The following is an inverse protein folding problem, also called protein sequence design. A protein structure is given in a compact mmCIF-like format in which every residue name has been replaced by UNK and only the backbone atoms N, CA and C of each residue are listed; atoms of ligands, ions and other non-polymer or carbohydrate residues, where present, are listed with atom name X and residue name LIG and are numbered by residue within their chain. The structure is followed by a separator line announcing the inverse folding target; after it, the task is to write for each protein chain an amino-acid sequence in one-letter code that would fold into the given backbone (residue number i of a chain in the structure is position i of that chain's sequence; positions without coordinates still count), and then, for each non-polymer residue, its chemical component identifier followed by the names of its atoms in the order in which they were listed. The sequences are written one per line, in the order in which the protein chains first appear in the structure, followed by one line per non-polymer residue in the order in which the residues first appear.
data_IF_333417735955
#
_entry.id   IF_333417735955
#
_cell.length_a   1.000
_cell.length_b   1.000
_cell.length_c   1.000
_cell.angle_alpha   90.00
_cell.angle_beta   90.00
_cell.angle_gamma   90.00
#
_symmetry.space_group_name_H-M   'P 1'
#
loop_
_entity.id
_entity.type
_entity.pdbx_description
1 polymer ?
#
# COMPACT_ATOMS: atom_id res chain seq x y z
N UNK A 1 -37.51 -3.27 -4.49
CA UNK A 1 -37.37 -3.39 -3.14
C UNK A 1 -35.82 -4.16 -2.94
N UNK A 2 -34.87 -3.16 -2.18
CA UNK A 2 -33.21 -3.29 -2.58
C UNK A 2 -32.76 -4.27 -1.39
N UNK A 3 -31.90 -4.60 -2.42
CA UNK A 3 -31.15 -5.86 -1.62
C UNK A 3 -30.50 -5.05 -0.21
N UNK A 4 -30.28 -6.19 0.58
CA UNK A 4 -29.81 -6.13 2.45
C UNK A 4 -28.04 -5.71 1.78
N UNK A 5 -27.27 -4.66 1.37
CA UNK A 5 -26.11 -4.58 0.82
C UNK A 5 -24.93 -3.90 2.07
N UNK A 6 -25.90 -3.13 3.19
CA UNK A 6 -25.64 -2.19 4.25
C UNK A 6 -25.35 -3.41 5.69
N UNK A 7 -24.25 -2.96 6.01
CA UNK A 7 -24.39 -3.19 7.55
C UNK A 7 -23.94 -1.82 7.87
N UNK A 8 -25.32 -1.76 8.70
CA UNK A 8 -25.83 -0.57 9.63
C UNK A 8 -25.25 -0.67 11.04
N UNK A 9 -23.78 -0.21 11.11
CA UNK A 9 -23.31 -0.21 12.30
C UNK A 9 -23.58 1.19 13.21
N UNK A 10 -24.79 1.68 12.93
CA UNK A 10 -25.44 2.68 13.86
C UNK A 10 -25.27 4.06 13.44
N UNK A 11 -24.02 4.36 13.35
CA UNK A 11 -22.72 5.55 13.08
C UNK A 11 -22.49 5.72 11.20
N UNK A 12 -22.17 4.33 10.89
CA UNK A 12 -21.60 3.99 9.72
C UNK A 12 -22.22 3.06 9.12
N UNK A 13 -22.80 3.33 7.59
CA UNK A 13 -23.03 2.17 6.75
C UNK A 13 -21.89 1.77 6.14
N UNK A 14 -21.65 0.45 6.20
CA UNK A 14 -20.68 -0.18 5.49
C UNK A 14 -21.02 -1.23 4.41
N UNK A 15 -20.75 -1.00 3.42
CA UNK A 15 -20.42 -1.67 2.34
C UNK A 15 -19.87 -3.32 2.15
N UNK A 16 -19.69 -4.12 2.79
CA UNK A 16 -18.84 -4.93 2.08
C UNK A 16 -18.12 -5.15 0.96
N UNK A 17 -18.42 -5.27 -0.19
CA UNK A 17 -18.25 -5.00 -1.28
C UNK A 17 -16.91 -4.38 -1.84
N UNK A 18 -16.96 -2.95 -1.00
CA UNK A 18 -16.35 -1.60 -1.30
C UNK A 18 -14.35 -2.00 -0.63
N UNK A 19 -14.12 -2.38 0.49
CA UNK A 19 -13.22 -2.73 1.00
C UNK A 19 -12.73 -4.48 0.14
N UNK A 20 -13.53 -5.59 -0.30
CA UNK A 20 -13.05 -6.63 -0.96
C UNK A 20 -12.45 -6.05 -2.31
N UNK A 21 -12.63 -5.28 -2.87
CA UNK A 21 -11.78 -4.67 -3.81
C UNK A 21 -10.45 -4.18 -3.60
N UNK A 22 -10.37 -3.73 -2.72
CA UNK A 22 -8.96 -3.39 -2.17
C UNK A 22 -8.18 -4.82 -1.35
N UNK A 23 -8.88 -5.87 -0.86
CA UNK A 23 -8.75 -7.27 -0.43
C UNK A 23 -7.87 -7.92 -1.73
N UNK A 24 -8.46 -7.43 -2.64
CA UNK A 24 -8.47 -8.60 -3.68
C UNK A 24 -6.95 -7.87 -4.60
N UNK A 25 -6.86 -6.18 -4.68
CA UNK A 25 -5.78 -5.70 -4.68
C UNK A 25 -4.30 -6.33 -4.31
N UNK A 26 -4.56 -6.10 -2.66
CA UNK A 26 -3.80 -6.94 -2.01
C UNK A 26 -3.28 -8.25 -2.43
N UNK A 27 -4.20 -9.33 -2.56
CA UNK A 27 -4.06 -10.35 -3.01
C UNK A 27 -3.10 -10.95 -3.80
N UNK A 28 -3.89 -9.88 -5.00
CA UNK A 28 -3.39 -10.00 -6.31
C UNK A 28 -1.56 -9.64 -6.07
N UNK A 29 -1.63 -8.56 -5.23
CA UNK A 29 -0.08 -7.67 -5.21
C UNK A 29 0.85 -8.59 -4.70
N UNK A 30 0.14 -8.99 -3.65
CA UNK A 30 1.16 -10.21 -2.55
C UNK A 30 1.56 -11.39 -3.26
N UNK A 31 0.73 -12.30 -3.79
CA UNK A 31 0.17 -13.09 -4.84
C UNK A 31 1.88 -13.52 -5.96
N UNK A 32 1.37 -12.06 -6.69
CA UNK A 32 2.30 -11.64 -7.67
C UNK A 32 3.42 -11.36 -7.26
N UNK A 33 3.89 -10.87 -6.60
CA UNK A 33 5.36 -10.42 -5.84
C UNK A 33 5.95 -11.16 -5.64
N UNK A 34 5.60 -13.01 -5.32
CA UNK A 34 6.36 -14.04 -4.98
C UNK A 34 6.65 -15.00 -5.81
N UNK A 35 6.01 -14.88 -7.34
CA UNK A 35 6.54 -15.12 -8.15
C UNK A 35 7.41 -14.39 -9.22
N UNK A 36 8.30 -15.84 -9.13
CA UNK A 36 9.71 -15.69 -10.48
C UNK A 36 8.85 -14.85 -11.95
N UNK A 37 9.67 -14.32 -13.12
CA UNK A 37 9.42 -14.30 -14.17
C UNK A 37 9.05 -16.09 -15.23
N UNK A 38 9.88 -16.64 -14.54
CA UNK A 38 9.78 -18.15 -15.28
C UNK A 38 8.64 -18.98 -15.18
N UNK A 39 7.88 -18.15 -13.95
CA UNK A 39 6.55 -19.22 -13.49
C UNK A 39 5.30 -19.07 -13.91
N UNK A 40 5.49 -18.04 -14.81
CA UNK A 40 3.79 -17.68 -15.77
C UNK A 40 3.38 -18.86 -17.06
N UNK A 41 4.79 -19.69 -17.21
CA UNK A 41 3.86 -20.87 -18.34
C UNK A 41 3.44 -22.23 -17.75
N UNK A 42 3.23 -21.94 -15.90
CA UNK A 42 2.54 -23.35 -15.26
C UNK A 42 1.56 -22.93 -14.86
N UNK A 43 0.31 -23.74 -15.68
CA UNK A 43 -0.94 -23.67 -15.53
C UNK A 43 -1.74 -23.40 -14.01
N UNK A 44 -1.37 -23.97 -12.97
CA UNK A 44 -1.77 -24.51 -11.59
C UNK A 44 -1.26 -22.91 -10.95
N UNK A 45 -0.40 -22.03 -11.18
CA UNK A 45 -0.15 -20.98 -10.47
C UNK A 45 -0.72 -19.83 -10.95
N UNK A 46 -1.73 -19.73 -12.12
CA UNK A 46 -2.54 -18.68 -12.76
C UNK A 46 -3.63 -19.39 -12.26
N UNK A 47 -4.13 -20.62 -11.80
CA UNK A 47 -4.96 -20.65 -11.31
C UNK A 47 -5.39 -20.44 -10.01
N UNK A 48 -5.05 -20.39 -8.99
CA UNK A 48 -5.29 -19.82 -7.69
C UNK A 48 -5.39 -18.77 -7.60
N UNK A 49 -4.83 -17.45 -8.14
CA UNK A 49 -5.61 -16.02 -7.79
C UNK A 49 -6.72 -15.86 -9.35
N UNK A 50 -6.78 -16.76 -9.86
CA UNK A 50 -8.16 -16.73 -10.28
C UNK A 50 -9.07 -16.69 -9.64
N UNK A 51 -8.97 -18.45 -8.92
CA UNK A 51 -9.99 -18.53 -7.83
C UNK A 51 -10.40 -17.13 -7.03
N UNK A 52 -9.38 -17.19 -6.14
CA UNK A 52 -9.15 -15.73 -5.46
C UNK A 52 -10.19 -15.05 -6.44
N UNK A 53 -10.22 -14.17 -6.95
CA UNK A 53 -10.73 -13.78 -7.79
C UNK A 53 -12.24 -13.61 -8.02
N UNK A 54 -12.58 -15.14 -8.68
CA UNK A 54 -14.04 -15.46 -9.07
C UNK A 54 -14.66 -15.34 -7.79
N UNK A 55 -14.42 -16.14 -6.76
CA UNK A 55 -15.13 -16.36 -5.66
C UNK A 55 -15.75 -15.11 -4.92
N UNK A 56 -14.99 -13.80 -4.75
CA UNK A 56 -15.78 -12.81 -4.54
C UNK A 56 -16.84 -12.14 -5.12
N UNK A 57 -16.36 -12.35 -6.78
CA UNK A 57 -16.87 -11.60 -7.25
C UNK A 57 -18.49 -12.62 -7.56
N UNK A 58 -18.11 -13.81 -7.36
CA UNK A 58 -19.63 -14.22 -7.63
C UNK A 58 -20.34 -14.24 -6.07
N UNK A 59 -19.83 -13.92 -5.12
CA UNK A 59 -20.58 -13.44 -3.91
C UNK A 59 -20.90 -12.11 -4.08
N UNK A 60 -20.39 -11.08 -4.71
CA UNK A 60 -20.81 -9.59 -5.34
C UNK A 60 -22.25 -10.16 -6.11
N UNK A 61 -22.34 -10.96 -7.15
CA UNK A 61 -23.33 -10.71 -8.21
C UNK A 61 -24.50 -11.57 -7.37
N UNK A 62 -24.30 -12.26 -6.48
CA UNK A 62 -25.70 -12.49 -5.84
C UNK A 62 -26.18 -12.11 -4.71
N UNK A 63 -25.57 -10.71 -4.04
CA UNK A 63 -25.72 -9.51 -3.63
C UNK A 63 -26.42 -8.64 -4.39
N UNK A 64 -27.03 -9.06 -5.78
CA UNK A 64 -27.23 -7.94 -6.41
C UNK A 64 -26.70 -7.41 -6.75
N UNK A 65 -25.74 -6.78 -6.65
CA UNK A 65 -24.63 -5.98 -6.44
C UNK A 65 -23.62 -6.05 -8.28
N UNK A 66 -24.56 -5.83 -9.22
CA UNK A 66 -23.42 -6.00 -10.88
C UNK A 66 -22.85 -4.73 -10.97
N UNK A 67 -22.85 -3.37 -10.39
CA UNK A 67 -21.66 -2.42 -10.48
C UNK A 67 -20.46 -2.53 -9.97
N UNK A 68 -20.57 -3.35 -8.37
CA UNK A 68 -19.37 -3.60 -7.99
C UNK A 68 -18.98 -4.92 -8.66
N UNK A 69 -19.29 -5.79 -8.94
CA UNK A 69 -19.17 -6.76 -9.84
C UNK A 69 -18.46 -6.72 -10.93
N UNK A 70 -18.67 -5.76 -11.87
CA UNK A 70 -17.82 -5.37 -12.68
C UNK A 70 -16.87 -4.37 -12.84
N UNK A 71 -16.61 -3.58 -11.69
CA UNK A 71 -15.99 -3.30 -11.00
C UNK A 71 -14.49 -3.90 -10.79
N UNK A 72 -15.07 -4.73 -9.93
CA UNK A 72 -13.64 -5.82 -9.75
C UNK A 72 -13.93 -6.89 -10.99
N UNK A 73 -14.05 -7.00 -11.75
CA UNK A 73 -13.57 -8.29 -13.09
C UNK A 73 -12.62 -6.63 -13.48
N UNK A 74 -12.91 -5.82 -14.06
CA UNK A 74 -12.08 -4.19 -14.38
C UNK A 74 -10.95 -4.41 -13.82
N UNK A 75 -11.15 -4.10 -12.43
CA UNK A 75 -9.51 -4.17 -11.63
C UNK A 75 -8.49 -5.54 -11.83
N UNK A 76 -9.53 -6.89 -11.88
CA UNK A 76 -8.42 -7.98 -11.38
C UNK A 76 -7.76 -7.73 -12.86
N UNK A 77 -8.55 -7.76 -14.13
CA UNK A 77 -7.91 -7.49 -15.17
C UNK A 77 -7.11 -6.54 -15.60
N UNK A 78 -6.73 -5.57 -15.17
CA UNK A 78 -5.85 -4.43 -15.62
C UNK A 78 -4.86 -4.80 -14.50
N UNK A 79 -5.09 -5.56 -12.99
CA UNK A 79 -3.50 -6.23 -12.49
C UNK A 79 -3.42 -7.29 -13.40
N UNK A 80 -4.25 -8.37 -13.85
CA UNK A 80 -3.50 -9.66 -14.66
C UNK A 80 -2.88 -9.08 -15.52
N UNK A 81 -3.14 -7.71 -16.34
CA UNK A 81 -2.68 -7.23 -17.56
C UNK A 81 -1.26 -6.58 -17.28
N UNK A 82 -1.29 -5.60 -15.97
CA UNK A 82 0.27 -4.89 -15.63
C UNK A 82 1.25 -5.92 -15.37
N UNK A 83 0.70 -7.50 -14.74
CA UNK A 83 1.45 -8.79 -14.38
C UNK A 83 2.41 -9.14 -15.56
N UNK A 84 1.57 -9.35 -16.39
CA UNK A 84 2.12 -9.15 -17.96
C UNK A 84 1.17 -10.41 -18.37
N UNK A 85 0.50 -10.63 -18.39
CA UNK A 85 -0.76 -11.56 -19.40
C UNK A 85 -0.80 -11.25 -20.33
N UNK A 86 -0.54 -12.53 -21.45
CA UNK A 86 -0.63 -11.94 -22.62
C UNK A 86 -2.09 -11.52 -23.36
N UNK A 87 -1.95 -10.17 -23.97
CA UNK A 87 -3.59 -9.67 -24.54
C UNK A 87 -4.55 -10.63 -25.45
N UNK A 88 -3.63 -11.62 -25.81
CA UNK A 88 -4.40 -12.94 -26.65
C UNK A 88 -5.26 -13.76 -25.89
N UNK A 89 -4.83 -13.73 -24.34
CA UNK A 89 -5.83 -14.65 -23.33
C UNK A 89 -6.96 -13.69 -23.23
N UNK A 90 -6.91 -12.56 -22.74
CA UNK A 90 -8.21 -11.44 -22.89
C UNK A 90 -9.26 -11.46 -24.07
N UNK A 91 -8.98 -11.71 -25.16
CA UNK A 91 -9.50 -11.28 -26.30
C UNK A 91 -10.21 -12.99 -26.32
N UNK A 92 -9.55 -14.06 -25.81
CA UNK A 92 -10.24 -15.60 -25.80
C UNK A 92 -11.29 -15.61 -25.15
N UNK A 93 -10.95 -14.84 -23.83
CA UNK A 93 -11.93 -15.17 -22.66
C UNK A 93 -12.79 -13.87 -23.49
N UNK A 94 -13.07 -12.27 -23.92
CA UNK A 94 -14.01 -11.61 -24.43
C UNK A 94 -14.64 -12.23 -25.57
N UNK A 95 -13.99 -13.08 -26.72
CA UNK A 95 -15.05 -14.34 -27.35
C UNK A 95 -15.71 -15.02 -27.07
N UNK A 96 -15.36 -15.96 -25.54
CA UNK A 96 -16.21 -16.73 -25.11
C UNK A 96 -17.13 -15.95 -24.27
N UNK A 97 -17.08 -14.91 -23.59
CA UNK A 97 -18.27 -13.89 -23.39
C UNK A 97 -19.67 -13.74 -24.25
N UNK A 98 -18.92 -13.22 -25.32
CA UNK A 98 -19.49 -12.82 -26.26
C UNK A 98 -20.80 -13.87 -26.94
N UNK A 99 -19.68 -14.88 -26.83
CA UNK A 99 -20.34 -16.41 -27.46
C UNK A 99 -21.88 -16.45 -26.60
N UNK A 100 -21.20 -16.68 -25.30
CA UNK A 100 -22.15 -17.31 -23.93
C UNK A 100 -23.22 -16.13 -23.78
N UNK A 101 -23.25 -15.25 -24.42
CA UNK A 101 -24.71 -13.99 -24.37
C UNK A 101 -25.90 -14.34 -24.35
N UNK A 102 -26.31 -15.32 -25.32
CA UNK A 102 -27.38 -16.32 -25.23
C UNK A 102 -27.68 -16.75 -23.85
N UNK A 103 -26.92 -17.45 -23.39
CA UNK A 103 -26.91 -18.06 -22.62
C UNK A 103 -27.07 -17.48 -21.33
N UNK A 104 -25.91 -16.83 -21.24
CA UNK A 104 -26.69 -15.59 -19.78
C UNK A 104 -27.82 -14.86 -19.74
N UNK A 105 -27.92 -14.61 -21.34
CA UNK A 105 -29.65 -13.82 -21.40
C UNK A 105 -30.76 -14.68 -20.46
N UNK A 106 -30.53 -16.30 -21.11
CA UNK A 106 -31.69 -17.21 -20.31
C UNK A 106 -31.30 -17.18 -18.61
N UNK A 107 -30.30 -17.38 -18.50
CA UNK A 107 -29.94 -17.45 -16.72
C UNK A 107 -29.99 -16.21 -16.19
N UNK A 108 -30.03 -14.85 -16.74
CA UNK A 108 -30.16 -13.44 -15.87
C UNK A 108 -31.76 -13.61 -15.68
N UNK A 109 -31.24 -13.05 -13.91
CA UNK A 109 -32.73 -12.47 -13.06
C UNK A 109 -33.45 -11.44 -13.78
N UNK A 110 -34.81 -11.42 -13.82
CA UNK A 110 -35.39 -10.68 -14.58
C UNK A 110 -35.15 -8.84 -14.09
N UNK A 111 -34.91 -8.60 -13.21
CA UNK A 111 -33.77 -7.21 -12.21
C UNK A 111 -33.02 -6.84 -13.87
N UNK A 112 -32.11 -8.10 -13.81
CA UNK A 112 -30.81 -7.48 -14.49
C UNK A 112 -31.52 -7.38 -16.03
N UNK A 113 -32.38 -8.49 -16.93
CA UNK A 113 -32.97 -7.93 -17.68
C UNK A 113 -33.40 -7.34 -18.06
N UNK A 114 -33.89 -6.49 -16.81
CA UNK A 114 -34.59 -5.10 -16.81
C UNK A 114 -33.78 -3.97 -17.09
N UNK A 115 -33.02 -4.00 -16.76
CA UNK A 115 -31.32 -2.70 -16.32
C UNK A 115 -30.98 -2.88 -18.26
N UNK A 116 -30.71 -3.85 -18.44
CA UNK A 116 -30.45 -3.92 -20.55
C UNK A 116 -31.37 -3.27 -21.26
N UNK A 117 -32.62 -3.56 -20.59
CA UNK A 117 -33.73 -3.17 -21.86
C UNK A 117 -34.05 -2.06 -21.73
N UNK A 118 -34.18 -1.21 -20.42
CA UNK A 118 -34.02 0.16 -20.04
C UNK A 118 -32.80 0.74 -20.82
N UNK A 119 -31.49 0.49 -20.64
CA UNK A 119 -30.60 0.96 -21.72
C UNK A 119 -30.89 0.93 -23.10
N UNK A 120 -31.12 -0.06 -23.37
CA UNK A 120 -30.87 -0.16 -24.97
C UNK A 120 -32.99 0.65 -24.76
N UNK A 121 -33.49 0.86 -24.39
CA UNK A 121 -34.60 2.02 -24.87
C UNK A 121 -35.20 2.50 -23.72
N UNK A 122 -34.74 3.54 -22.84
CA UNK A 122 -34.78 4.34 -22.06
C UNK A 122 -36.88 4.41 -21.93
N UNK A 123 -37.34 4.83 -23.02
CA UNK A 123 -38.61 4.53 -23.05
C UNK A 123 -39.66 4.43 -22.63
N UNK A 124 -39.09 2.61 -22.40
CA UNK A 124 -39.88 1.56 -21.45
C UNK A 124 -39.92 1.67 -20.38
N UNK A 125 -39.46 2.19 -20.00
CA UNK A 125 -39.35 2.83 -18.35
C UNK A 125 -39.35 3.82 -17.71
N UNK A 126 -40.39 4.66 -18.13
CA UNK A 126 -40.31 6.49 -18.17
C UNK A 126 -40.78 6.93 -16.69
N UNK A 127 -41.26 6.26 -15.61
CA UNK A 127 -41.00 6.28 -14.48
C UNK A 127 -39.93 6.02 -13.64
N UNK A 128 -39.14 4.75 -13.83
CA UNK A 128 -38.42 3.90 -13.37
C UNK A 128 -36.90 4.66 -13.23
N UNK A 129 -35.91 3.36 -14.24
CA UNK A 129 -34.26 3.71 -13.79
C UNK A 129 -34.37 4.21 -15.57
N UNK A 130 -34.94 4.48 -16.54
CA UNK A 130 -35.13 4.90 -17.86
C UNK A 130 -35.25 6.43 -17.65
N UNK A 131 -36.61 7.11 -16.82
CA UNK A 131 -36.46 8.30 -15.97
C UNK A 131 -35.14 8.93 -16.30
N UNK A 132 -34.75 7.88 -14.76
CA UNK A 132 -33.33 8.60 -14.34
C UNK A 132 -31.94 9.02 -15.39
N UNK A 133 -32.54 8.66 -16.32
CA UNK A 133 -31.19 8.29 -17.28
C UNK A 133 -31.64 9.72 -18.24
N UNK A 134 -32.82 10.02 -18.57
CA UNK A 134 -33.37 10.78 -19.92
C UNK A 134 -33.16 12.33 -18.85
N UNK A 135 -33.95 12.44 -17.44
CA UNK A 135 -33.73 13.29 -16.97
C UNK A 135 -31.89 14.08 -16.90
N UNK A 136 -31.13 12.85 -16.41
CA UNK A 136 -29.71 12.69 -16.17
C UNK A 136 -28.95 13.96 -17.70
N UNK A 137 -29.68 13.30 -18.51
CA UNK A 137 -29.39 13.89 -20.45
C UNK A 137 -29.74 14.71 -20.51
N UNK A 138 -30.58 15.74 -19.98
CA UNK A 138 -31.56 16.84 -19.75
C UNK A 138 -30.98 17.87 -18.31
N UNK A 139 -30.37 17.56 -17.51
CA UNK A 139 -29.56 18.08 -16.41
C UNK A 139 -28.42 18.36 -17.60
N UNK A 140 -27.78 17.58 -18.14
CA UNK A 140 -26.33 17.98 -18.72
C UNK A 140 -26.40 18.95 -19.77
N UNK A 141 -27.49 18.32 -20.32
CA UNK A 141 -27.96 19.07 -21.64
C UNK A 141 -28.37 20.69 -21.22
N UNK A 142 -28.93 21.04 -20.19
CA UNK A 142 -29.47 22.29 -19.48
C UNK A 142 -27.97 23.20 -18.51
N UNK A 143 -27.26 22.54 -18.32
CA UNK A 143 -25.80 23.19 -18.03
C UNK A 143 -25.58 24.09 -18.90
N UNK A 144 -25.67 23.86 -20.38
CA UNK A 144 -24.87 24.84 -21.35
C UNK A 144 -23.30 24.82 -20.92
N UNK A 145 -22.38 26.03 -21.68
CA UNK A 145 -21.10 26.11 -21.39
C UNK A 145 -20.93 26.09 -19.70
N UNK A 146 -21.44 27.27 -19.44
CA UNK A 146 -20.99 27.75 -17.78
C UNK A 146 -21.85 27.33 -16.62
N UNK A 147 -22.83 26.46 -16.35
CA UNK A 147 -23.71 26.07 -15.77
C UNK A 147 -24.65 27.09 -15.51
N UNK A 148 -25.73 26.59 -14.44
CA UNK A 148 -26.89 27.62 -14.10
C UNK A 148 -26.68 27.93 -12.68
N UNK A 149 -25.54 27.93 -12.04
CA UNK A 149 -24.81 28.40 -10.86
C UNK A 149 -25.03 27.28 -9.84
N UNK A 150 -24.14 27.34 -8.89
CA UNK A 150 -24.03 26.61 -7.39
C UNK A 150 -25.40 26.20 -6.77
N UNK A 151 -25.68 25.56 -6.76
CA UNK A 151 -27.73 24.86 -6.58
C UNK A 151 -28.57 25.89 -6.93
N UNK A 152 -28.79 26.14 -8.51
CA UNK A 152 -29.93 26.50 -8.97
C UNK A 152 -30.20 25.82 -10.14
N UNK A 153 -29.61 24.21 -9.95
CA UNK A 153 -30.24 23.48 -11.17
C UNK A 153 -31.55 22.87 -10.58
N UNK A 154 -31.88 23.02 -11.68
CA UNK A 154 -33.67 23.07 -12.03
C UNK A 154 -33.75 21.53 -11.93
N UNK A 155 -32.92 20.33 -12.34
CA UNK A 155 -33.31 19.35 -11.99
C UNK A 155 -32.94 18.71 -11.11
N UNK A 156 -31.98 18.84 -10.61
CA UNK A 156 -31.32 18.46 -9.20
C UNK A 156 -32.01 19.09 -7.93
N UNK A 157 -32.30 20.37 -7.79
CA UNK A 157 -33.21 21.40 -6.99
C UNK A 157 -34.55 20.60 -6.49
N UNK A 158 -35.64 20.32 -7.83
CA UNK A 158 -36.99 19.79 -7.53
C UNK A 158 -37.40 18.40 -7.65
N UNK A 159 -36.04 17.76 -6.86
CA UNK A 159 -36.19 16.09 -7.01
C UNK A 159 -36.49 15.19 -8.04
N UNK A 160 -36.59 15.93 -9.35
CA UNK A 160 -36.40 15.06 -10.71
C UNK A 160 -35.79 13.79 -10.77
N UNK A 161 -34.60 14.09 -10.11
CA UNK A 161 -33.25 12.77 -9.99
C UNK A 161 -33.17 12.51 -8.48
N UNK A 162 -33.90 11.42 -8.45
CA UNK A 162 -34.12 10.81 -6.51
C UNK A 162 -32.85 10.74 -6.16
N UNK A 163 -31.37 10.10 -7.31
CA UNK A 163 -30.42 9.68 -6.51
C UNK A 163 -28.65 10.52 -7.60
N UNK A 164 -29.71 11.62 -7.04
CA UNK A 164 -28.65 13.30 -7.69
C UNK A 164 -27.68 13.30 -6.63
N UNK A 165 -27.88 13.17 -5.35
CA UNK A 165 -26.39 12.66 -4.02
C UNK A 165 -25.58 11.74 -4.44
N UNK A 166 -25.90 10.70 -5.03
CA UNK A 166 -24.63 9.18 -4.71
C UNK A 166 -24.34 8.88 -6.25
N UNK A 167 -25.27 8.26 -7.35
CA UNK A 167 -25.09 7.85 -8.44
C UNK A 167 -25.19 8.66 -9.96
N UNK A 168 -26.05 9.60 -9.63
CA UNK A 168 -25.98 10.81 -10.97
C UNK A 168 -25.30 11.94 -10.36
N UNK A 169 -24.49 12.35 -9.25
CA UNK A 169 -24.04 13.37 -9.20
C UNK A 169 -23.13 14.29 -9.86
N UNK A 170 -22.67 13.59 -11.12
CA UNK A 170 -22.11 14.04 -12.27
C UNK A 170 -23.43 14.98 -12.90
N UNK A 171 -24.35 14.72 -13.08
CA UNK A 171 -25.75 15.12 -13.89
C UNK A 171 -25.78 16.40 -13.52
N UNK A 172 -25.91 16.43 -12.00
CA UNK A 172 -25.98 17.67 -10.67
C UNK A 172 -24.68 18.82 -11.60
N UNK A 173 -23.51 18.55 -11.20
CA UNK A 173 -22.55 18.81 -11.32
C UNK A 173 -22.23 19.06 -12.57
N UNK A 174 -22.83 18.88 -13.97
CA UNK A 174 -22.60 18.94 -15.06
C UNK A 174 -23.53 20.66 -15.26
N UNK A 175 -25.09 20.45 -14.81
CA UNK A 175 -26.06 21.36 -15.06
C UNK A 175 -25.73 22.66 -13.99
N UNK A 176 -25.07 22.78 -12.69
CA UNK A 176 -24.40 23.86 -12.07
C UNK A 176 -23.33 24.40 -12.71
N UNK A 177 -22.17 24.12 -13.47
CA UNK A 177 -21.26 24.25 -13.75
C UNK A 177 -21.12 24.06 -15.26
N UNK A 178 -21.76 23.40 -16.01
CA UNK A 178 -21.60 23.40 -17.26
C UNK A 178 -20.56 22.80 -17.38
N UNK A 179 -20.33 22.45 -18.93
CA UNK A 179 -19.19 21.73 -19.83
C UNK A 179 -17.77 22.34 -19.57
N UNK A 180 -17.49 23.50 -19.05
CA UNK A 180 -16.52 24.17 -18.61
C UNK A 180 -15.89 23.61 -17.22
N UNK A 181 -16.68 23.60 -16.07
CA UNK A 181 -16.29 23.06 -14.95
C UNK A 181 -16.58 21.45 -14.92
N UNK A 182 -17.28 20.51 -15.73
CA UNK A 182 -17.34 19.05 -16.10
C UNK A 182 -16.29 18.96 -16.40
N UNK A 183 -15.20 19.69 -17.62
CA UNK A 183 -14.15 19.33 -18.54
C UNK A 183 -13.22 19.49 -17.65
N UNK A 184 -12.98 20.56 -16.83
CA UNK A 184 -11.91 20.91 -15.94
C UNK A 184 -11.99 19.76 -14.27
N UNK A 185 -13.29 19.46 -14.16
CA UNK A 185 -13.48 18.04 -13.06
C UNK A 185 -13.09 16.58 -14.09
N UNK A 186 -13.03 16.84 -15.18
CA UNK A 186 -12.39 15.27 -15.72
C UNK A 186 -10.88 15.43 -16.13
N UNK A 187 -10.40 16.88 -16.06
CA UNK A 187 -8.62 16.96 -16.35
C UNK A 187 -8.24 16.77 -14.92
N UNK A 188 -8.38 17.14 -13.97
CA UNK A 188 -8.48 16.98 -12.52
C UNK A 188 -8.39 15.09 -12.15
N UNK A 189 -9.55 14.14 -12.57
CA UNK A 189 -9.17 12.81 -12.38
C UNK A 189 -8.07 12.43 -13.34
N UNK A 190 -8.13 12.84 -14.20
CA UNK A 190 -7.16 12.17 -15.36
C UNK A 190 -5.57 12.55 -14.93
N UNK A 191 -5.34 13.92 -14.39
CA UNK A 191 -3.97 14.30 -13.44
C UNK A 191 -3.78 13.06 -12.34
N UNK A 192 -4.60 13.13 -11.59
CA UNK A 192 -4.46 12.09 -10.62
C UNK A 192 -3.74 10.40 -11.06
N UNK A 193 -4.65 10.43 -12.09
CA UNK A 193 -4.67 8.89 -12.68
C UNK A 193 -3.15 8.83 -13.23
N UNK A 194 -2.65 9.71 -14.18
CA UNK A 194 -0.95 9.85 -14.33
C UNK A 194 -0.82 10.06 -13.39
N UNK A 195 -1.06 11.02 -12.61
CA UNK A 195 0.23 11.03 -11.45
C UNK A 195 0.58 9.58 -10.73
N UNK A 196 -0.17 9.35 -10.48
CA UNK A 196 -0.16 7.76 -9.90
C UNK A 196 0.37 6.61 -10.33
N UNK A 197 -0.18 6.54 -11.83
CA UNK A 197 0.62 5.50 -12.78
C UNK A 197 2.50 6.09 -12.96
N UNK A 198 2.14 7.40 -12.40
CA UNK A 198 4.11 7.82 -12.56
C UNK A 198 4.48 7.36 -11.24
N UNK A 199 4.03 7.47 -10.22
CA UNK A 199 4.06 7.00 -9.11
C UNK A 199 4.50 5.55 -9.03
N UNK A 200 3.70 4.31 -9.87
CA UNK A 200 3.44 2.99 -10.16
C UNK A 200 5.10 2.67 -10.82
N UNK A 201 5.81 3.89 -11.59
CA UNK A 201 6.31 3.08 -12.72
C UNK A 201 7.96 3.27 -12.35
N UNK A 202 7.75 4.36 -10.88
CA UNK A 202 8.98 4.52 -10.36
C UNK A 202 9.20 3.30 -8.56
N UNK A 203 8.51 2.48 -8.51
CA UNK A 203 8.09 1.84 -7.72
C UNK A 203 9.26 0.89 -7.49
N UNK A 204 10.15 0.68 -6.67
CA UNK A 204 11.13 -0.59 -7.00
C UNK A 204 10.30 -1.87 -6.62
N UNK A 205 9.38 -2.41 -6.13
CA UNK A 205 9.56 -3.23 -5.52
C UNK A 205 7.64 -3.72 -6.31
N UNK A 206 7.59 -5.38 -7.12
CA UNK A 206 6.08 -5.51 -7.84
C UNK A 206 5.40 -5.37 -6.89
N UNK A 207 5.17 -5.69 -5.76
CA UNK A 207 4.48 -5.67 -4.85
C UNK A 207 3.47 -3.97 -4.73
N UNK A 208 4.35 -3.18 -4.30
CA UNK A 208 4.08 -1.63 -4.82
C UNK A 208 3.58 -1.00 -5.64
N UNK A 209 3.96 -1.46 -6.81
CA UNK A 209 4.01 -1.59 -8.42
C UNK A 209 2.52 -1.79 -8.44
N UNK A 210 2.07 -3.10 -8.26
CA UNK A 210 0.80 -4.04 -8.73
C UNK A 210 -0.36 -3.07 -7.80
N UNK A 211 0.24 -2.70 -6.51
CA UNK A 211 -0.85 -2.09 -5.41
C UNK A 211 -1.56 -0.76 -5.86
N UNK A 212 -0.13 -0.08 -6.33
CA UNK A 212 -0.79 1.64 -6.65
C UNK A 212 -1.52 1.43 -7.89
N UNK A 213 -1.15 0.11 -8.85
CA UNK A 213 -1.80 0.08 -10.22
C UNK A 213 -3.61 -0.44 -9.90
N UNK A 214 -3.14 -1.20 -8.63
CA UNK A 214 -4.74 -1.76 -8.39
C UNK A 214 -5.68 -0.72 -7.54
N UNK A 215 -4.81 0.05 -6.90
CA UNK A 215 -5.89 1.30 -6.49
C UNK A 215 -6.08 2.36 -7.60
N UNK A 216 -5.33 2.57 -8.42
CA UNK A 216 -4.85 3.31 -9.21
C UNK A 216 -6.84 3.17 -10.03
N UNK A 217 -6.60 1.97 -10.60
CA UNK A 217 -7.66 1.25 -11.39
C UNK A 217 -9.29 0.74 -10.99
N UNK A 218 -9.13 1.40 -9.52
CA UNK A 218 -10.48 1.29 -8.42
C UNK A 218 -10.80 2.27 -8.93
N UNK A 219 -10.21 3.98 -8.76
CA UNK A 219 -10.74 5.27 -9.23
C UNK A 219 -10.95 5.52 -10.48
N UNK A 220 -10.32 4.95 -11.04
CA UNK A 220 -10.23 4.69 -12.79
C UNK A 220 -12.03 4.30 -13.11
N UNK A 221 -11.89 3.04 -12.51
CA UNK A 221 -13.28 2.32 -12.76
C UNK A 221 -14.68 3.12 -12.12
N UNK A 222 -14.12 3.92 -10.97
CA UNK A 222 -15.99 4.25 -10.89
C UNK A 222 -15.94 5.46 -11.00
N UNK A 223 -15.09 6.39 -11.78
CA UNK A 223 -14.83 7.73 -12.81
C UNK A 223 -15.60 7.21 -13.69
N UNK A 224 -14.83 6.15 -14.78
CA UNK A 224 -15.35 5.79 -15.97
C UNK A 224 -16.91 5.50 -16.19
N UNK A 225 -17.23 4.25 -14.58
CA UNK A 225 -18.19 4.33 -14.96
C UNK A 225 -19.68 4.87 -14.58
N UNK A 226 -18.78 5.92 -13.63
CA UNK A 226 -20.08 6.98 -13.39
C UNK A 226 -20.37 7.51 -14.37
N UNK A 227 -19.61 8.11 -14.88
CA UNK A 227 -19.91 9.35 -16.41
C UNK A 227 -20.34 8.90 -17.60
N UNK A 228 -19.91 7.79 -17.71
CA UNK A 228 -20.31 6.50 -19.09
C UNK A 228 -22.19 6.42 -18.86
N UNK A 229 -22.71 6.13 -17.37
CA UNK A 229 -23.42 5.82 -16.83
C UNK A 229 -24.38 7.18 -16.91
N UNK A 230 -24.28 7.91 -16.31
CA UNK A 230 -25.03 9.42 -16.30
C UNK A 230 -25.22 9.78 -17.74
N UNK A 231 -24.08 9.75 -18.86
CA UNK A 231 -24.23 10.13 -20.11
C UNK A 231 -25.02 9.26 -20.96
N UNK A 232 -25.54 7.98 -20.77
CA UNK A 232 -26.22 7.09 -21.06
C UNK A 232 -25.47 6.31 -22.03
N UNK A 233 -24.51 6.10 -21.82
CA UNK A 233 -23.33 5.06 -22.92
C UNK A 233 -23.59 3.70 -22.00
N UNK A 234 -23.46 3.55 -20.87
CA UNK A 234 -24.01 2.41 -20.13
C UNK A 234 -24.44 1.96 -19.17
N UNK A 235 -25.47 1.28 -18.56
CA UNK A 235 -26.62 0.67 -18.25
C UNK A 235 -26.67 1.18 -16.83
N UNK A 236 -27.47 1.59 -16.14
CA UNK A 236 -27.47 2.52 -14.63
C UNK A 236 -27.06 0.85 -13.70
N UNK A 237 -26.22 1.27 -12.84
CA UNK A 237 -25.32 -0.13 -11.99
C UNK A 237 -25.66 0.71 -10.72
N UNK A 238 -25.04 1.87 -10.01
CA UNK A 238 -25.24 2.69 -9.01
C UNK A 238 -24.07 2.30 -8.38
N UNK A 239 -23.20 2.50 -8.99
CA UNK A 239 -21.34 3.89 -8.63
C UNK A 239 -21.07 4.67 -8.61
N UNK A 240 -20.81 5.10 -6.89
CA UNK A 240 -20.84 6.33 -6.71
C UNK A 240 -19.97 7.48 -7.28
N UNK A 241 -19.75 8.62 -7.95
CA UNK A 241 -18.19 9.58 -8.15
C UNK A 241 -17.20 9.79 -6.83
N UNK A 242 -16.03 9.35 -7.22
CA UNK A 242 -14.91 9.25 -5.88
C UNK A 242 -14.64 10.74 -5.54
N UNK A 243 -14.87 11.39 -4.46
CA UNK A 243 -14.08 12.49 -3.72
C UNK A 243 -15.35 13.39 -3.73
N UNK A 244 -16.29 13.59 -5.07
CA UNK A 244 -17.37 14.17 -5.16
C UNK A 244 -18.99 13.61 -4.17
N UNK A 245 -19.13 12.68 -4.51
CA UNK A 245 -20.28 11.44 -3.97
C UNK A 245 -19.98 11.66 -2.72
N UNK A 246 -21.50 11.45 -1.67
CA UNK A 246 -21.67 10.94 -0.34
C UNK A 246 -21.57 9.36 -0.33
N UNK A 247 -20.15 9.00 -0.80
CA UNK A 247 -19.86 7.94 -0.88
C UNK A 247 -18.74 7.21 0.73
N UNK A 248 -19.32 7.12 1.56
CA UNK A 248 -18.34 7.52 2.62
C UNK A 248 -17.39 5.95 2.76
N UNK A 249 -18.02 4.96 2.73
CA UNK A 249 -16.97 4.00 2.63
C UNK A 249 -16.03 3.89 1.47
N UNK A 250 -15.87 4.35 0.30
CA UNK A 250 -15.19 4.37 -0.54
C UNK A 250 -14.24 5.01 -0.58
N UNK A 251 -14.86 6.81 -0.18
CA UNK A 251 -13.67 7.65 0.69
C UNK A 251 -12.82 7.14 1.29
N UNK A 252 -13.13 6.61 2.36
CA UNK A 252 -12.39 6.04 3.54
C UNK A 252 -11.53 4.81 2.79
N UNK A 253 -11.81 3.95 1.68
CA UNK A 253 -11.37 2.69 1.30
C UNK A 253 -10.13 3.79 0.46
N UNK A 254 -10.50 4.38 -0.40
CA UNK A 254 -9.18 5.43 -0.94
C UNK A 254 -8.09 6.13 -0.08
N UNK A 255 -8.58 6.69 0.63
CA UNK A 255 -7.64 7.11 1.66
C UNK A 255 -6.81 5.94 2.49
N UNK A 256 -7.13 5.46 2.66
CA UNK A 256 -6.66 4.07 3.40
C UNK A 256 -5.42 3.31 2.54
N UNK A 257 -6.29 3.21 1.07
CA UNK A 257 -4.89 2.71 -0.10
C UNK A 257 -3.88 4.00 -0.15
N UNK A 258 -3.84 5.04 0.13
CA UNK A 258 -2.72 6.34 0.03
C UNK A 258 -1.90 6.62 1.31
N UNK A 259 -2.61 5.87 2.46
CA UNK A 259 -2.04 6.18 3.51
C UNK A 259 -0.82 5.39 3.85
N UNK A 260 0.25 6.55 4.18
CA UNK A 260 1.84 6.34 5.27
C UNK A 260 2.63 5.57 4.82
N UNK A 261 3.70 5.95 4.04
CA UNK A 261 4.69 5.33 3.70
C UNK A 261 5.76 5.27 4.96
N UNK A 262 6.08 3.70 5.31
CA UNK A 262 7.16 3.61 6.34
C UNK A 262 7.88 3.10 5.22
N UNK A 263 9.63 3.51 5.70
CA UNK A 263 10.45 3.38 5.06
C UNK A 263 11.77 3.00 5.81
N UNK A 264 12.51 1.75 5.63
CA UNK A 264 13.60 1.43 6.58
C UNK A 264 14.75 1.45 5.66
N UNK A 265 15.35 2.55 6.38
CA UNK A 265 16.74 2.99 5.88
C UNK A 265 18.16 2.32 6.07
N UNK A 266 17.53 0.90 6.14
CA UNK A 266 18.94 0.18 5.74
C UNK A 266 18.51 -1.49 5.14
N UNK A 267 20.02 -1.79 4.84
CA UNK A 267 19.76 -3.34 3.91
C UNK A 267 19.70 -4.25 5.18
N UNK A 268 19.79 -4.10 6.19
CA UNK A 268 20.40 -5.08 7.20
C UNK A 268 19.02 -6.09 7.45
N UNK A 269 18.88 -7.49 7.15
CA UNK A 269 17.68 -7.77 7.37
C UNK A 269 17.37 -8.05 8.77
N UNK A 270 18.14 -8.49 9.20
CA UNK A 270 18.02 -8.47 11.10
C UNK A 270 16.89 -7.14 11.77
N UNK A 271 17.20 -6.26 10.79
CA UNK A 271 15.93 -4.73 11.38
C UNK A 271 15.02 -5.39 10.80
N UNK A 272 14.88 -5.18 9.79
CA UNK A 272 13.33 -5.67 8.54
C UNK A 272 13.03 -6.30 9.76
N UNK A 273 13.14 -8.14 10.41
CA UNK A 273 12.47 -8.65 10.98
C UNK A 273 12.25 -8.21 12.43
N UNK A 274 13.16 -7.69 12.97
CA UNK A 274 12.48 -6.87 14.31
C UNK A 274 11.64 -5.73 14.25
N UNK A 275 11.65 -5.52 13.23
CA UNK A 275 10.04 -4.24 12.57
C UNK A 275 9.18 -4.81 12.78
N UNK A 276 9.06 -6.32 11.67
CA UNK A 276 8.17 -7.21 12.03
C UNK A 276 7.33 -7.67 13.06
N UNK A 277 8.21 -8.18 14.02
CA UNK A 277 7.41 -8.48 15.27
C UNK A 277 6.51 -7.77 16.35
N UNK A 278 7.41 -6.00 15.80
CA UNK A 278 6.27 -5.21 16.86
C UNK A 278 5.18 -4.59 15.26
N UNK A 279 5.00 -5.69 14.39
CA UNK A 279 4.10 -5.28 13.26
C UNK A 279 3.70 -4.16 12.57
N UNK A 280 5.36 -3.73 12.02
CA UNK A 280 5.95 -2.44 11.36
C UNK A 280 6.09 -2.95 10.34
N UNK A 281 5.38 -2.75 9.29
CA UNK A 281 6.20 -2.86 7.87
C UNK A 281 6.69 -2.22 6.99
N UNK A 282 7.39 -1.88 6.81
CA UNK A 282 8.05 -0.46 5.68
C UNK A 282 7.40 -1.05 4.34
N UNK A 283 6.77 0.10 3.79
CA UNK A 283 6.55 -0.13 2.65
C UNK A 283 8.14 -0.01 1.57
N UNK A 284 8.58 0.54 2.22
CA UNK A 284 9.97 0.57 0.88
C UNK A 284 11.08 0.50 1.72
N UNK A 285 12.06 -0.31 1.12
CA UNK A 285 13.26 -0.51 1.99
C UNK A 285 14.58 0.26 1.16
N UNK A 286 15.25 1.47 1.74
CA UNK A 286 16.07 2.34 0.77
C UNK A 286 17.37 2.01 1.59
N UNK A 287 18.61 1.97 0.67
CA UNK A 287 20.13 2.02 1.50
C UNK A 287 20.49 3.11 1.61
N UNK A 288 20.94 3.99 2.52
CA UNK A 288 21.49 5.08 2.77
C UNK A 288 23.56 4.71 2.20
N UNK A 289 23.59 5.17 1.76
CA UNK A 289 24.75 4.99 0.88
C UNK A 289 25.57 6.40 1.60
N UNK A 290 26.17 6.53 2.64
CA UNK A 290 26.56 7.18 3.47
C UNK A 290 27.93 6.91 3.68
N UNK A 291 28.81 8.04 4.01
CA UNK A 291 30.53 7.32 4.65
C UNK A 291 30.15 6.96 5.74
N UNK A 292 30.43 5.71 6.28
CA UNK A 292 30.65 5.67 7.91
C UNK A 292 32.03 5.35 8.19
N UNK A 293 32.87 6.10 7.94
CA UNK A 293 34.45 6.61 8.32
C UNK A 293 34.04 7.34 9.99
N UNK A 294 34.98 6.95 10.79
CA UNK A 294 34.91 7.58 12.15
C UNK A 294 35.59 9.03 12.07
N UNK A 295 34.98 9.52 12.38
CA UNK A 295 35.99 10.75 12.69
C UNK A 295 37.04 11.09 13.65
N UNK A 296 38.18 11.71 13.69
CA UNK A 296 38.98 11.74 14.98
C UNK A 296 38.53 12.33 16.02
N UNK A 297 38.63 11.07 17.41
CA UNK A 297 38.43 11.06 18.45
C UNK A 297 36.47 11.39 18.76
N UNK A 298 36.00 10.20 17.71
CA UNK A 298 34.70 10.42 17.55
C UNK A 298 34.46 9.19 18.82
N UNK A 299 33.36 9.27 19.69
CA UNK A 299 33.15 8.49 20.66
C UNK A 299 31.86 7.65 19.88
N UNK A 300 32.08 6.04 20.28
CA UNK A 300 31.04 4.97 19.75
C UNK A 300 29.76 5.42 20.09
N UNK A 301 29.74 5.94 21.08
CA UNK A 301 27.72 6.71 21.41
C UNK A 301 27.77 7.55 20.03
N UNK A 302 28.20 8.89 19.77
CA UNK A 302 28.48 10.11 18.66
C UNK A 302 28.24 8.95 17.26
N UNK A 303 29.36 8.23 17.21
CA UNK A 303 29.18 7.40 15.93
C UNK A 303 28.11 6.69 15.25
N UNK A 304 27.30 6.58 16.39
CA UNK A 304 25.92 5.19 16.69
C UNK A 304 24.65 6.61 16.07
N UNK A 305 24.93 7.87 16.75
CA UNK A 305 23.54 8.56 16.72
C UNK A 305 24.19 8.90 15.33
N UNK A 306 25.02 9.82 15.18
CA UNK A 306 25.46 10.51 14.02
C UNK A 306 24.92 9.31 12.50
N UNK A 307 25.95 8.33 12.21
CA UNK A 307 25.59 7.41 11.29
C UNK A 307 23.83 7.14 11.43
N UNK A 308 23.17 7.08 12.33
CA UNK A 308 21.78 6.83 12.17
C UNK A 308 21.09 8.00 11.98
N UNK A 309 21.31 9.24 11.96
CA UNK A 309 20.66 10.21 11.62
C UNK A 309 20.98 10.70 10.32
N UNK A 310 22.44 10.62 9.64
CA UNK A 310 22.86 10.58 8.66
C UNK A 310 21.82 9.71 7.28
N UNK A 311 21.76 8.54 8.14
CA UNK A 311 21.14 7.53 7.22
C UNK A 311 19.70 8.11 6.88
N UNK A 312 19.05 8.33 7.50
CA UNK A 312 17.82 8.88 7.61
C UNK A 312 17.23 10.41 7.04
N UNK A 313 18.57 11.42 6.87
CA UNK A 313 18.58 12.70 6.16
C UNK A 313 18.47 12.24 4.86
N UNK A 314 19.39 11.62 4.46
CA UNK A 314 19.79 10.93 2.79
C UNK A 314 19.12 10.61 2.51
N UNK A 315 18.13 9.62 2.95
CA UNK A 315 17.01 8.88 2.43
C UNK A 315 15.82 9.97 2.08
N UNK A 316 15.89 10.82 3.72
CA UNK A 316 14.70 11.75 3.60
C UNK A 316 14.62 12.73 2.63
N UNK A 317 15.60 13.46 2.12
CA UNK A 317 15.94 13.94 0.98
C UNK A 317 15.48 13.15 -0.68
N UNK A 318 15.66 11.81 -0.64
CA UNK A 318 15.10 11.43 -1.77
C UNK A 318 13.99 10.59 -2.14
N UNK A 319 13.03 11.28 -0.77
CA UNK A 319 11.40 10.89 -0.70
C UNK A 319 10.79 12.28 -1.47
N UNK A 320 9.68 11.97 -2.10
CA UNK A 320 9.13 13.46 -2.60
C UNK A 320 7.65 13.63 -2.00
N UNK A 321 7.37 12.96 -0.66
CA UNK A 321 5.80 12.90 0.10
C UNK A 321 6.09 12.68 1.11
N UNK A 322 4.66 12.41 1.39
CA UNK A 322 5.23 12.32 3.05
C UNK A 322 5.20 10.85 3.53
N UNK A 323 6.65 10.51 4.74
CA UNK A 323 6.77 9.47 4.77
C UNK A 323 7.33 9.33 6.65
N UNK A 324 7.58 8.13 7.02
CA UNK A 324 8.09 7.97 8.11
C UNK A 324 9.29 6.99 7.59
N UNK A 325 10.52 7.98 8.09
CA UNK A 325 12.05 7.12 7.55
C UNK A 325 12.48 6.89 8.98
N UNK A 326 12.83 5.56 9.02
CA UNK A 326 13.44 4.94 10.21
C UNK A 326 14.73 4.06 9.77
N UNK A 327 15.82 4.79 10.33
CA UNK A 327 17.48 4.28 10.33
C UNK A 327 17.71 3.90 11.76
N UNK A 328 18.96 3.45 11.80
CA UNK A 328 19.78 2.78 12.67
C UNK A 328 21.09 2.40 12.13
N UNK A 329 22.11 2.47 13.39
CA UNK A 329 22.94 2.14 13.08
C UNK A 329 23.77 1.46 14.38
N UNK A 330 24.55 0.57 14.34
CA UNK A 330 25.19 -0.16 15.39
C UNK A 330 26.76 -0.35 15.46
N UNK A 331 26.81 0.54 16.61
CA UNK A 331 28.77 0.26 16.91
C UNK A 331 28.84 -0.19 18.27
N UNK A 332 29.88 -1.67 17.90
CA UNK A 332 30.32 -2.37 18.96
C UNK A 332 31.53 -2.09 19.41
N UNK A 333 31.76 -1.73 20.59
CA UNK A 333 32.98 -1.00 21.43
C UNK A 333 33.52 -1.83 22.54
N UNK A 334 34.52 -1.81 23.06
CA UNK A 334 35.55 -2.16 24.38
C UNK A 334 36.18 -0.26 24.68
N UNK A 335 35.34 -0.03 25.79
CA UNK A 335 35.78 1.25 26.23
C UNK A 335 35.59 2.58 25.13
N UNK A 336 36.88 3.25 24.65
CA UNK A 336 36.69 3.96 23.18
C UNK A 336 37.22 3.03 22.04
N UNK A 337 37.38 2.31 22.11
CA UNK A 337 37.86 1.22 20.76
C UNK A 337 36.39 1.19 20.31
N UNK A 338 36.30 1.43 19.14
CA UNK A 338 35.40 0.74 18.40
C UNK A 338 35.79 -0.40 17.64
N UNK A 339 35.12 -1.48 17.20
CA UNK A 339 35.29 -2.60 16.84
C UNK A 339 34.70 -2.65 15.68
N UNK A 340 35.31 -2.26 14.70
CA UNK A 340 34.68 -2.70 12.71
C UNK A 340 34.04 -3.48 12.59
N UNK A 341 33.63 -3.64 11.27
CA UNK A 341 32.94 -4.29 10.58
C UNK A 341 33.51 -5.46 10.19
N UNK A 342 33.38 -6.68 10.41
CA UNK A 342 34.28 -7.82 9.84
C UNK A 342 34.40 -8.05 8.43
N UNK A 343 35.27 -7.96 7.71
CA UNK A 343 34.78 -8.23 6.28
C UNK A 343 35.93 -9.49 5.66
N UNK A 344 36.72 -10.21 6.36
CA UNK A 344 37.65 -11.56 6.51
C UNK A 344 37.63 -11.73 7.79
N UNK A 345 37.78 -13.50 8.02
CA UNK A 345 37.81 -14.79 9.43
C UNK A 345 38.69 -13.60 10.38
N UNK A 346 39.95 -12.94 9.83
CA UNK A 346 40.86 -12.51 10.20
C UNK A 346 40.50 -11.27 11.06
N UNK A 347 39.78 -10.47 10.42
CA UNK A 347 38.85 -9.66 10.93
C UNK A 347 38.31 -10.20 12.45
N UNK A 348 37.71 -11.20 12.16
CA UNK A 348 36.35 -11.74 13.05
C UNK A 348 37.46 -12.22 14.30
N UNK A 349 38.64 -12.99 13.96
CA UNK A 349 39.68 -13.76 14.90
C UNK A 349 40.14 -12.20 15.94
N UNK A 350 40.41 -10.94 15.27
CA UNK A 350 40.60 -9.86 15.80
C UNK A 350 39.99 -9.28 16.48
N UNK A 351 38.42 -9.26 16.24
CA UNK A 351 36.89 -9.50 17.26
C UNK A 351 37.35 -9.79 18.43
N UNK A 352 37.14 -11.32 18.07
CA UNK A 352 37.12 -11.75 19.00
C UNK A 352 38.26 -12.40 20.35
N UNK A 353 39.11 -12.00 19.82
CA UNK A 353 40.52 -11.96 20.67
C UNK A 353 40.13 -10.59 22.10
N UNK A 354 39.70 -9.46 21.14
CA UNK A 354 39.57 -8.28 22.26
C UNK A 354 38.09 -8.51 22.73
N UNK A 355 37.19 -9.27 22.68
CA UNK A 355 35.87 -9.50 23.30
C UNK A 355 36.23 -10.49 24.33
N UNK A 356 36.79 -11.45 24.07
CA UNK A 356 37.11 -12.65 24.98
C UNK A 356 37.21 -12.69 26.63
N UNK A 357 36.37 -13.19 27.22
CA UNK A 357 36.16 -13.17 28.77
C UNK A 357 36.02 -11.78 29.34
N UNK A 358 35.65 -10.81 28.43
CA UNK A 358 35.06 -9.22 28.81
C UNK A 358 34.09 -8.73 28.62
N UNK A 359 33.44 -7.53 29.37
CA UNK A 359 32.28 -6.79 28.81
C UNK A 359 32.56 -5.75 27.82
N UNK A 360 31.78 -5.85 26.76
CA UNK A 360 31.51 -4.88 25.70
C UNK A 360 30.24 -4.26 25.95
N UNK A 361 30.37 -2.93 24.99
CA UNK A 361 29.08 -2.19 24.93
C UNK A 361 28.72 -2.42 23.44
N UNK A 362 27.45 -2.46 23.16
CA UNK A 362 27.05 -1.77 21.87
C UNK A 362 25.84 -1.22 22.19
N UNK A 363 26.19 -0.01 21.45
CA UNK A 363 25.49 1.18 21.25
C UNK A 363 24.44 1.11 20.03
N UNK A 364 23.30 1.10 19.99
CA UNK A 364 22.64 1.96 18.51
C UNK A 364 21.97 2.90 18.67
N UNK A 365 22.13 3.73 17.77
CA UNK A 365 21.59 5.04 17.40
C UNK A 365 20.12 4.90 16.54
N UNK A 366 19.30 5.13 16.95
CA UNK A 366 18.32 5.00 15.77
C UNK A 366 17.38 6.15 15.57
N UNK A 367 16.92 7.07 14.42
CA UNK A 367 16.58 7.83 13.53
C UNK A 367 15.35 8.07 13.00
N UNK A 368 14.50 8.22 13.66
CA UNK A 368 13.30 8.29 12.89
C UNK A 368 12.86 9.71 12.38
N UNK A 369 12.40 10.12 11.01
CA UNK A 369 11.90 11.45 10.31
C UNK A 369 10.22 11.07 9.92
N UNK A 370 9.63 11.68 10.36
CA UNK A 370 8.23 11.99 9.87
C UNK A 370 8.35 13.39 8.82
N UNK A 371 8.85 12.85 7.85
CA UNK A 371 8.66 13.78 6.57
C UNK A 371 6.71 14.15 6.20
N UNK A 372 6.64 15.72 6.31
CA UNK A 372 5.46 15.87 6.03
C UNK A 372 5.77 17.35 5.00
N UNK A 373 4.29 17.41 4.07
CA UNK A 373 4.55 18.65 3.42
C UNK A 373 5.28 19.75 3.63
N UNK A 374 5.33 20.28 5.10
CA UNK A 374 5.44 21.26 5.78
C UNK A 374 6.58 21.48 6.80
N UNK A 375 7.24 19.77 7.47
CA UNK A 375 8.07 20.37 8.40
C UNK A 375 8.51 19.10 8.03
N UNK A 376 9.95 19.06 8.89
CA UNK A 376 11.35 17.41 9.43
C UNK A 376 10.48 17.52 10.75
N UNK A 377 9.64 16.18 11.36
CA UNK A 377 10.00 15.94 12.89
C UNK A 377 10.64 14.90 13.04
N UNK A 378 12.08 14.82 13.67
CA UNK A 378 12.73 14.19 14.02
C UNK A 378 12.46 13.87 15.65
N UNK A 379 13.19 12.77 15.75
CA UNK A 379 13.41 11.59 16.80
C UNK A 379 14.49 10.99 16.82
N UNK A 380 15.26 10.77 17.77
CA UNK A 380 16.38 10.45 18.00
C UNK A 380 16.22 9.79 19.57
N UNK A 381 17.07 8.50 19.23
CA UNK A 381 17.69 7.60 20.48
C UNK A 381 18.54 6.93 20.42
N UNK A 382 19.59 6.89 21.25
CA UNK A 382 20.58 5.85 21.93
C UNK A 382 20.23 5.29 22.68
N UNK A 383 20.90 3.73 22.83
CA UNK A 383 20.68 2.54 23.63
C UNK A 383 21.69 2.25 23.53
N UNK A 384 22.09 2.01 24.59
CA UNK A 384 23.44 1.14 25.34
C UNK A 384 23.16 -0.58 25.99
N UNK A 385 23.64 -1.20 25.39
CA UNK A 385 23.65 -2.68 25.76
C UNK A 385 24.74 -3.43 26.55
N UNK A 386 24.90 -3.75 27.61
CA UNK A 386 26.57 -4.42 27.99
C UNK A 386 26.39 -6.15 27.34
N UNK A 387 27.14 -6.34 27.13
CA UNK A 387 27.50 -7.59 26.48
C UNK A 387 28.59 -8.45 27.63
N UNK A 388 28.83 -9.25 28.07
CA UNK A 388 30.04 -9.97 28.86
C UNK A 388 30.21 -11.57 27.79
N UNK A 389 31.17 -11.05 27.07
CA UNK A 389 31.84 -12.72 26.75
C UNK A 389 32.40 -13.67 27.89
N UNK A 390 32.17 -15.17 27.79
CA UNK A 390 33.10 -15.72 28.58
C UNK A 390 34.47 -16.13 28.26
N UNK A 391 35.18 -16.43 28.74
CA UNK A 391 36.95 -16.68 28.14
C UNK A 391 36.33 -17.85 26.84
N UNK A 392 37.16 -17.31 25.94
CA UNK A 392 36.65 -18.36 24.68
C UNK A 392 38.34 -19.01 24.60
N UNK A 393 38.69 -20.47 24.25
CA UNK A 393 39.65 -20.82 23.82
C UNK A 393 40.25 -20.28 22.21
N UNK A 394 41.43 -21.11 21.78
CA UNK A 394 41.81 -20.79 20.55
C UNK A 394 41.06 -21.88 19.60
N UNK A 395 40.56 -22.73 19.72
CA UNK A 395 39.72 -23.96 19.13
C UNK A 395 38.21 -23.20 18.82
N UNK A 396 37.64 -22.70 20.48
CA UNK A 396 36.16 -21.99 19.50
C UNK A 396 36.06 -20.58 18.94
N UNK A 397 37.48 -20.01 18.71
CA UNK A 397 37.60 -18.92 17.93
C UNK A 397 37.56 -19.68 16.88
N UNK A 398 38.77 -19.99 16.10
CA UNK A 398 38.96 -20.88 14.96
C UNK A 398 37.72 -21.57 14.31
N UNK A 399 36.75 -22.21 15.47
CA UNK A 399 35.45 -22.82 14.82
C UNK A 399 34.57 -21.92 14.65
N UNK A 400 34.07 -20.66 15.30
CA UNK A 400 33.62 -19.75 14.76
C UNK A 400 33.76 -18.49 13.68
N UNK A 401 35.29 -18.52 13.38
CA UNK A 401 35.97 -17.80 12.18
C UNK A 401 35.22 -19.10 10.95
N UNK A 402 35.44 -20.23 10.76
CA UNK A 402 35.25 -21.07 10.01
C UNK A 402 33.44 -21.25 9.69
N UNK A 403 32.64 -20.70 10.21
CA UNK A 403 31.61 -21.02 9.78
C UNK A 403 30.68 -19.82 9.27
N UNK A 404 31.57 -18.25 9.24
CA UNK A 404 31.09 -17.04 8.25
C UNK A 404 30.38 -16.12 9.27
N UNK A 405 29.80 -16.59 10.44
CA UNK A 405 28.58 -16.03 10.76
C UNK A 405 29.06 -14.40 11.51
N UNK A 406 30.27 -14.41 11.57
CA UNK A 406 30.88 -13.32 12.17
C UNK A 406 31.25 -11.67 10.91
N UNK A 407 31.11 -12.16 9.23
CA UNK A 407 30.95 -12.05 8.87
C UNK A 407 30.28 -10.32 8.22
N UNK A 408 30.77 -9.24 7.80
CA UNK A 408 29.88 -8.44 7.72
C UNK A 408 29.37 -7.95 8.93
N UNK A 409 29.65 -8.14 9.65
CA UNK A 409 29.10 -7.77 11.59
C UNK A 409 30.07 -6.79 12.24
N UNK A 410 29.01 -5.86 12.85
CA UNK A 410 29.95 -5.30 13.81
C UNK A 410 30.64 -6.11 15.17
N UNK A 411 31.70 -5.90 15.05
CA UNK A 411 32.66 -6.95 16.28
C UNK A 411 32.80 -8.02 16.00
N UNK A 412 32.19 -8.61 14.50
CA UNK A 412 32.88 -9.76 14.03
C UNK A 412 31.75 -10.58 14.42
N UNK A 413 30.59 -10.64 15.27
CA UNK A 413 29.49 -11.18 16.26
C UNK A 413 28.24 -11.43 15.72
N UNK A 414 27.46 -12.58 15.88
CA UNK A 414 25.92 -12.91 15.11
C UNK A 414 25.06 -13.09 16.49
N UNK A 415 24.54 -12.17 17.85
CA UNK A 415 24.05 -12.82 18.69
C UNK A 415 22.84 -13.99 18.02
N UNK A 416 22.35 -13.78 17.57
CA UNK A 416 21.30 -15.03 16.60
C UNK A 416 21.62 -16.02 16.26
N UNK A 417 22.80 -16.23 16.22
CA UNK A 417 23.69 -17.54 15.80
C UNK A 417 24.29 -18.07 16.75
N UNK A 418 25.83 -18.73 16.74
CA UNK A 418 26.47 -19.71 17.35
C UNK A 418 27.20 -18.45 18.60
N UNK A 419 27.20 -17.36 18.07
CA UNK A 419 27.95 -16.19 19.22
C UNK A 419 27.00 -16.13 20.54
N UNK A 420 25.66 -16.85 20.51
CA UNK A 420 25.37 -16.88 21.67
C UNK A 420 25.66 -17.48 22.49
N UNK A 421 26.38 -18.72 22.05
CA UNK A 421 27.40 -19.71 23.29
C UNK A 421 27.87 -19.23 23.71
N UNK A 422 28.92 -18.06 23.47
CA UNK A 422 29.48 -17.64 24.25
C UNK A 422 29.38 -16.30 25.24
N UNK A 423 28.05 -15.80 25.53
CA UNK A 423 27.28 -14.89 26.23
C UNK A 423 26.99 -15.49 27.72
N UNK A 424 27.03 -14.89 28.43
CA UNK A 424 26.69 -15.54 29.58
C UNK A 424 25.81 -15.03 30.73
N UNK A 425 25.89 -13.28 29.97
CA UNK A 425 24.84 -12.24 30.51
C UNK A 425 24.95 -11.19 29.59
N UNK A 426 23.84 -10.59 29.61
CA UNK A 426 23.43 -9.43 29.09
C UNK A 426 22.84 -8.39 29.70
N UNK A 427 23.27 -7.09 29.84
CA UNK A 427 22.81 -6.28 30.80
C UNK A 427 22.15 -5.29 29.52
N UNK A 428 20.81 -5.02 29.48
CA UNK A 428 20.25 -3.72 28.53
C UNK A 428 19.30 -4.60 27.57
N UNK A 429 18.89 -3.95 26.50
CA UNK A 429 17.68 -4.63 25.44
C UNK A 429 18.51 -5.38 24.66
N UNK A 430 18.24 -6.75 24.24
CA UNK A 430 18.20 -7.64 23.23
C UNK A 430 18.28 -7.17 21.82
N UNK A 431 17.31 -6.68 21.71
CA UNK A 431 16.95 -5.90 20.20
C UNK A 431 17.92 -4.98 19.90
N UNK A 432 18.82 -4.54 21.06
CA UNK A 432 19.61 -3.65 20.59
C UNK A 432 20.41 -3.66 20.29
N UNK A 433 21.07 -4.81 20.78
CA UNK A 433 21.92 -6.16 20.37
C UNK A 433 22.29 -6.49 18.67
N UNK A 434 21.08 -7.08 18.41
CA UNK A 434 20.22 -7.26 16.83
C UNK A 434 20.43 -5.86 16.51
N UNK A 435 20.49 -4.55 16.55
CA UNK A 435 21.00 -3.87 15.72
C UNK A 435 19.47 -2.42 15.69
N UNK A 436 18.04 -2.78 16.68
CA UNK A 436 16.89 -1.93 16.44
C UNK A 436 16.76 -2.29 17.40
N UNK A 437 16.66 -1.18 18.86
CA UNK A 437 15.89 -1.42 19.79
C UNK A 437 14.60 -1.09 19.56
N UNK A 438 13.36 -1.80 20.01
CA UNK A 438 12.37 -1.99 19.42
C UNK A 438 11.01 -1.45 20.61
N UNK A 439 11.74 -0.87 22.18
CA UNK A 439 10.66 -0.73 23.14
C UNK A 439 11.16 1.31 22.43
N UNK A 440 12.16 1.70 22.28
CA UNK A 440 12.21 3.55 22.09
C UNK A 440 11.85 3.70 20.71
N UNK A 441 12.23 2.86 19.57
CA UNK A 441 11.44 2.46 18.18
C UNK A 441 9.83 2.84 18.28
N UNK A 442 9.50 2.00 18.70
CA UNK A 442 7.81 2.00 18.97
C UNK A 442 7.22 3.54 19.87
N UNK A 443 8.06 3.74 20.61
CA UNK A 443 7.67 5.24 21.74
C UNK A 443 7.99 6.22 20.83
N UNK A 444 9.08 6.24 20.13
CA UNK A 444 9.33 7.03 18.71
C UNK A 444 8.45 7.12 17.63
N UNK A 445 8.21 6.03 17.44
CA UNK A 445 6.84 6.17 16.03
C UNK A 445 5.31 6.21 16.86
N UNK A 446 4.82 6.16 18.26
CA UNK A 446 3.79 6.86 18.72
C UNK A 446 3.82 8.36 18.84
N UNK A 447 4.74 8.78 19.24
CA UNK A 447 5.54 9.98 19.36
C UNK A 447 5.50 10.71 18.15
N UNK A 448 5.65 10.35 16.78
CA UNK A 448 4.95 10.88 15.65
C UNK A 448 3.54 10.57 14.89
N UNK A 449 3.05 10.19 15.75
CA UNK A 449 1.60 9.82 15.68
C UNK A 449 0.99 8.74 14.54
N UNK A 450 2.20 7.84 14.77
CA UNK A 450 1.97 6.21 13.98
C UNK A 450 1.73 5.85 15.25
N UNK A 451 -0.15 5.19 14.47
CA UNK A 451 -1.06 4.64 15.46
C UNK A 451 -0.92 2.96 15.00
N UNK A 452 -0.68 1.78 15.72
CA UNK A 452 -0.62 0.73 15.44
C UNK A 452 -2.48 0.02 15.57
N UNK A 453 -3.20 -0.37 14.37
CA UNK A 453 -4.27 -0.53 14.57
C UNK A 453 -4.24 -2.15 14.75
N UNK A 454 -3.74 -2.37 15.64
CA UNK A 454 -3.99 -3.55 16.15
C UNK A 454 -3.62 -3.79 18.23
N UNK A 455 -3.69 -2.69 18.20
CA UNK A 455 -3.95 -2.79 20.36
C UNK A 455 -5.36 -1.89 20.52
#
# INVERSE_FOLDING_TARGET
MGAKRWIDLGVIRLQPSEPTKLAIVLMLARYFHQLKTEDFTRFYKILLPIIGVIIPILLIIKEPDLGTGVITIIIASIIFFAVGFRIRNFMIIGIIIVTCIPVIWQVMHDYQRKRVMVFLDPEKDPLGAGYNIIQSKIAIGSGGLWGKGLTKGSQSHLNFLPEHQTDFIFATFAEEFGFVGSLFLLILYSAIIVISLMIATNCRTIFSKLMVIGITSILFSHVFINIAMVMGLLPVVGVPLPFISYGGTMMVSMLIGFGLHIILASQSPARLELLKRIKVFPTQIIPANINETEYLRELPNQLATRLAQEKAKVVAQKITGEAIIIAADTVVARGRKILPKALTSEDVRYCLNILSGRRHRVYTGVCIIKKTSEQLLIRQKLVQTIVKFKKLTNQEIEFYCSIDEGINKAGGCMIHGYAEAFIPSIYGSYSNIMGLPLLETMHMLTSLGFKNNSM
#
